data_IF_821363641262
#
_entry.id   IF_821363641262
#
_cell.length_a   1.000
_cell.length_b   1.000
_cell.length_c   1.000
_cell.angle_alpha   90.00
_cell.angle_beta   90.00
_cell.angle_gamma   90.00
#
_symmetry.space_group_name_H-M   'P 1'
#
loop_
_entity.id
_entity.type
_entity.pdbx_description
1 polymer ?
#
# COMPACT_ATOMS: atom_id res chain seq x y z
N UNK A 1 18.19 -3.68 4.99
CA UNK A 1 17.56 -4.52 5.95
C UNK A 1 16.01 -4.71 5.18
N UNK A 2 15.55 -6.31 4.78
CA UNK A 2 13.95 -6.11 4.34
C UNK A 2 13.36 -5.52 4.15
N UNK A 3 12.53 -5.18 3.68
CA UNK A 3 11.41 -4.31 3.10
C UNK A 3 10.18 -4.78 2.18
N UNK A 4 9.11 -4.67 3.33
CA UNK A 4 8.24 -4.89 2.40
C UNK A 4 6.51 -4.01 2.55
N UNK A 5 6.24 -3.92 0.97
CA UNK A 5 5.16 -3.07 0.86
C UNK A 5 4.11 -4.18 1.18
N UNK A 6 3.13 -4.02 2.28
CA UNK A 6 1.78 -4.49 1.57
C UNK A 6 0.77 -3.60 1.31
N UNK A 7 -0.14 -3.87 0.19
CA UNK A 7 -1.18 -3.32 -0.38
C UNK A 7 -2.64 -3.99 -0.57
N UNK A 8 -3.67 -3.23 -0.24
CA UNK A 8 -5.11 -3.70 -0.19
C UNK A 8 -5.77 -2.60 -0.98
N UNK A 9 -6.32 -2.99 -1.90
CA UNK A 9 -7.08 -2.34 -3.28
C UNK A 9 -8.41 -2.13 -3.22
N UNK A 10 -8.71 -2.66 -2.23
CA UNK A 10 -10.70 -2.81 -2.19
C UNK A 10 -11.78 -2.16 -1.34
N UNK A 11 -12.57 -2.65 -0.56
CA UNK A 11 -12.77 -1.61 0.11
C UNK A 11 -12.29 -1.52 1.51
N UNK A 12 -12.26 -0.07 2.06
CA UNK A 12 -11.42 0.21 3.24
C UNK A 12 -9.47 0.73 2.53
N UNK A 13 -9.16 0.41 1.50
CA UNK A 13 -8.10 0.49 0.48
C UNK A 13 -6.89 0.87 1.72
N UNK A 14 -5.90 0.74 2.01
CA UNK A 14 -4.87 1.04 2.26
C UNK A 14 -3.62 0.11 2.30
N UNK A 15 -2.38 0.91 2.75
CA UNK A 15 -1.27 -0.27 2.97
C UNK A 15 -0.79 -0.17 4.22
N UNK A 16 0.28 -1.22 3.88
CA UNK A 16 1.11 -1.05 5.27
C UNK A 16 2.26 -1.54 4.35
N UNK A 17 4.00 -1.53 5.55
CA UNK A 17 4.96 -1.11 5.45
C UNK A 17 5.64 -1.77 6.57
N UNK A 18 6.77 -2.96 6.25
CA UNK A 18 7.44 -3.67 7.45
C UNK A 18 9.11 -3.36 7.04
N UNK A 19 9.63 -2.53 7.69
CA UNK A 19 10.96 -2.62 7.97
C UNK A 19 11.99 -2.95 8.66
N UNK A 20 12.67 -4.28 8.70
CA UNK A 20 12.52 -5.25 10.09
C UNK A 20 11.99 -4.82 10.93
N UNK A 21 12.03 -4.31 11.98
CA UNK A 21 10.74 -4.48 12.91
C UNK A 21 10.04 -4.33 13.22
N UNK A 22 10.29 -2.83 11.79
CA UNK A 22 8.95 -1.84 12.65
C UNK A 22 8.12 -1.87 11.34
N UNK A 23 6.82 -1.47 12.05
CA UNK A 23 5.79 -1.26 11.14
C UNK A 23 4.89 -0.33 11.26
N UNK A 24 4.88 0.17 10.06
CA UNK A 24 4.24 1.49 9.48
C UNK A 24 2.38 0.84 8.93
N UNK A 25 1.16 1.92 8.88
CA UNK A 25 -0.03 1.62 8.66
C UNK A 25 -0.88 2.28 8.13
N UNK A 26 -1.40 3.02 7.29
CA UNK A 26 -2.37 3.85 7.17
C UNK A 26 -3.01 3.63 6.10
N UNK A 27 -4.65 3.88 6.65
CA UNK A 27 -5.99 3.92 5.79
C UNK A 27 -5.67 4.76 4.42
N UNK A 28 -6.27 4.44 3.59
CA UNK A 28 -6.35 5.46 2.25
C UNK A 28 -7.51 6.51 3.02
N UNK A 29 -8.48 6.63 3.38
CA UNK A 29 -10.02 7.37 3.64
C UNK A 29 -9.38 8.48 4.68
N UNK A 30 -8.22 7.98 5.57
CA UNK A 30 -7.68 8.96 6.58
C UNK A 30 -6.95 10.14 5.57
N UNK A 31 -6.50 9.59 4.61
CA UNK A 31 -5.74 10.78 3.57
C UNK A 31 -6.66 11.44 1.90
N UNK A 32 -7.70 10.36 1.84
CA UNK A 32 -8.76 10.98 0.96
C UNK A 32 -9.96 12.05 1.80
N UNK A 33 -10.03 11.69 2.96
CA UNK A 33 -11.48 11.80 3.47
C UNK A 33 -12.56 11.47 3.29
N UNK A 34 -12.51 10.61 2.35
CA UNK A 34 -13.65 9.75 1.98
C UNK A 34 -13.30 8.58 2.94
N UNK A 35 -15.11 8.24 3.64
CA UNK A 35 -14.88 7.21 4.37
C UNK A 35 -15.08 6.00 3.70
N UNK A 36 -14.13 4.77 4.11
CA UNK A 36 -14.15 3.39 3.10
C UNK A 36 -13.50 3.80 1.68
N UNK A 37 -12.99 4.86 1.65
CA UNK A 37 -12.30 4.83 0.30
C UNK A 37 -11.91 3.29 -0.38
N UNK A 38 -12.66 3.28 -1.96
CA UNK A 38 -12.40 2.07 -2.60
C UNK A 38 -11.39 2.30 -3.58
N UNK A 39 -10.60 1.78 -3.50
CA UNK A 39 -9.27 2.18 -4.78
C UNK A 39 -7.70 1.85 -4.73
N UNK A 40 -7.43 2.16 -5.86
CA UNK A 40 -5.48 2.10 -5.35
C UNK A 40 -5.36 3.00 -4.05
N UNK A 41 -4.16 2.30 -3.35
CA UNK A 41 -4.26 3.26 -1.97
C UNK A 41 -2.83 4.42 -2.13
N UNK A 42 -3.22 4.81 -2.69
CA UNK A 42 -2.22 5.91 -3.75
C UNK A 42 -1.33 6.74 -2.60
N UNK A 43 -2.07 7.70 -1.92
CA UNK A 43 -1.83 8.73 -1.03
C UNK A 43 -1.52 7.64 0.31
N UNK A 44 -1.88 6.73 0.67
CA UNK A 44 -1.06 5.62 1.83
C UNK A 44 0.19 5.08 1.78
N UNK A 45 0.84 4.52 0.52
CA UNK A 45 1.68 4.28 -0.39
C UNK A 45 2.70 5.66 0.13
N UNK A 46 2.25 6.63 -0.45
CA UNK A 46 3.17 7.95 -0.62
C UNK A 46 3.79 8.01 0.86
N UNK A 47 3.00 8.35 1.66
CA UNK A 47 2.72 8.50 3.51
C UNK A 47 3.48 8.14 3.63
N UNK A 48 4.17 6.66 3.59
CA UNK A 48 4.54 5.08 4.53
C UNK A 48 5.90 5.34 3.62
N UNK A 49 6.26 5.70 2.37
CA UNK A 49 7.84 6.58 1.67
C UNK A 49 7.98 7.29 2.39
N UNK A 50 7.52 8.29 2.38
CA UNK A 50 7.84 9.64 3.10
C UNK A 50 7.80 9.33 4.93
N UNK A 51 7.08 9.10 5.84
CA UNK A 51 7.61 8.57 7.04
C UNK A 51 8.88 7.94 7.37
N UNK A 52 8.93 6.45 6.34
CA UNK A 52 10.26 5.91 6.32
C UNK A 52 11.67 6.64 6.33
N UNK A 53 11.41 7.67 4.79
CA UNK A 53 12.53 8.59 4.28
C UNK A 53 13.39 7.25 3.39
N UNK A 54 12.66 6.38 2.82
CA UNK A 54 13.32 5.49 1.77
C UNK A 54 12.50 5.55 0.45
N UNK A 55 13.53 5.29 -0.70
CA UNK A 55 13.15 5.16 -2.18
C UNK A 55 12.18 4.13 -2.60
N UNK A 56 11.46 4.58 -3.58
CA UNK A 56 10.50 3.21 -4.11
C UNK A 56 11.02 1.76 -4.42
N UNK A 57 12.20 2.16 -5.23
CA UNK A 57 13.59 0.92 -5.24
C UNK A 57 14.39 0.27 -3.90
N UNK A 58 14.16 0.75 -2.77
CA UNK A 58 14.50 0.33 -1.38
C UNK A 58 13.44 -0.76 -1.07
N UNK A 59 11.94 -1.15 -2.08
CA UNK A 59 10.89 -1.90 -0.92
C UNK A 59 11.81 -3.36 -2.24
N UNK A 60 12.06 -4.12 -1.21
CA UNK A 60 12.45 -5.70 -1.91
C UNK A 60 11.23 -6.58 -2.20
N UNK A 61 10.13 -6.02 -1.27
CA UNK A 61 8.35 -7.10 -1.96
C UNK A 61 7.62 -6.29 -1.45
N UNK A 62 6.50 -6.31 -2.67
CA UNK A 62 5.44 -5.89 -2.57
C UNK A 62 4.46 -7.17 -2.50
N UNK A 63 3.54 -7.44 -1.10
CA UNK A 63 2.43 -8.24 -1.03
C UNK A 63 1.30 -7.40 -1.37
N UNK A 64 0.02 -7.73 -2.17
CA UNK A 64 -0.89 -7.40 -3.04
C UNK A 64 -2.29 -8.05 -1.50
N UNK A 65 -3.07 -8.00 -1.08
CA UNK A 65 -3.99 -8.80 -0.51
C UNK A 65 -5.00 -9.20 -1.82
N UNK A 66 -5.29 -10.73 -1.85
CA UNK A 66 -6.05 -11.17 -2.79
C UNK A 66 -5.84 -10.76 -4.45
N UNK A 67 -5.01 -11.65 -4.69
CA UNK A 67 -4.30 -12.27 -6.02
C UNK A 67 -6.34 -12.34 -6.75
N UNK A 68 -7.06 -13.58 -6.32
CA UNK A 68 -7.90 -14.35 -6.43
C UNK A 68 -9.23 -13.46 -7.61
N UNK A 69 -9.64 -12.66 -7.03
CA UNK A 69 -10.35 -11.42 -7.71
C UNK A 69 -10.33 -10.54 -8.99
N UNK A 70 -8.99 -9.92 -8.75
CA UNK A 70 -8.73 -8.73 -9.59
C UNK A 70 -7.75 -9.31 -10.24
N UNK A 71 -7.09 -10.52 -10.92
CA UNK A 71 -5.80 -10.44 -11.78
C UNK A 71 -5.96 -9.40 -12.83
N UNK A 72 -7.42 -9.04 -13.99
CA UNK A 72 -7.82 -7.79 -14.74
C UNK A 72 -7.11 -6.70 -14.52
N UNK A 73 -7.02 -5.90 -13.26
CA UNK A 73 -7.11 -4.58 -12.66
C UNK A 73 -5.59 -4.85 -12.54
N UNK A 74 -4.83 -5.11 -11.83
CA UNK A 74 -3.39 -5.46 -11.42
C UNK A 74 -2.67 -5.17 -12.84
N UNK A 75 -3.08 -6.04 -14.20
CA UNK A 75 -2.89 -5.97 -15.26
C UNK A 75 -2.74 -4.73 -15.85
N UNK A 76 -3.91 -3.88 -15.65
CA UNK A 76 -4.70 -2.36 -16.00
C UNK A 76 -3.67 -1.86 -15.29
N UNK A 77 -2.75 -1.58 -14.38
CA UNK A 77 -2.23 -0.78 -13.57
C UNK A 77 -0.51 -0.72 -14.26
N UNK A 78 -0.72 0.46 -15.26
CA UNK A 78 0.60 0.68 -16.28
C UNK A 78 1.44 2.11 -15.61
#
# INVERSE_FOLDING_TARGET
MKTVLGVHDGHDAGAALIHGKEIYAVNEERLSREKYHRGFPERSIRELIRVLEIETQNIDKIAVAGIYRKKKRLLKMK
#
